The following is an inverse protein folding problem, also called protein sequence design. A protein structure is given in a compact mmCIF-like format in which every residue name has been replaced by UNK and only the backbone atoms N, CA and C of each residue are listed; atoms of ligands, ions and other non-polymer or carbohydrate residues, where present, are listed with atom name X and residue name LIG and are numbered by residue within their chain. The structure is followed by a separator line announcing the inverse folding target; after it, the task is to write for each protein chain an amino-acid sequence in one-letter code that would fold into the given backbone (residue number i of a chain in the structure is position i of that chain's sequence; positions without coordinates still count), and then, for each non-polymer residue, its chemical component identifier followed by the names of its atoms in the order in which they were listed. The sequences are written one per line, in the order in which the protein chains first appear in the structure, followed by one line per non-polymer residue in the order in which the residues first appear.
data_IF_250978990653
#
_entry.id   IF_250978990653
#
_cell.length_a   1.000
_cell.length_b   1.000
_cell.length_c   1.000
_cell.angle_alpha   90.00
_cell.angle_beta   90.00
_cell.angle_gamma   90.00
#
_symmetry.space_group_name_H-M   'P 1'
#
loop_
_entity.id
_entity.type
_entity.pdbx_description
1 polymer ?
#
# COMPACT_ATOMS: atom_id res chain seq x y z
N UNK A 1 -17.28 10.88 3.19
CA UNK A 1 -16.92 9.99 2.62
C UNK A 1 -15.49 10.44 1.76
N UNK A 2 -14.71 10.40 1.75
CA UNK A 2 -13.84 10.63 0.33
C UNK A 2 -13.83 9.75 -0.37
N UNK A 3 -12.97 10.11 -1.83
CA UNK A 3 -12.46 8.88 -2.22
C UNK A 3 -10.88 9.07 -2.20
N UNK A 4 -10.85 7.27 -2.44
CA UNK A 4 -9.43 7.13 -1.91
C UNK A 4 -8.89 5.98 -2.75
N UNK A 5 -7.88 5.66 -2.87
CA UNK A 5 -7.43 4.29 -3.98
C UNK A 5 -6.79 3.24 -3.00
N UNK A 6 -7.32 1.98 -3.33
CA UNK A 6 -6.62 0.70 -2.40
C UNK A 6 -6.15 0.35 -2.97
N UNK A 7 -4.79 -0.65 -2.00
CA UNK A 7 -4.04 -1.67 -2.39
C UNK A 7 -4.34 -2.79 -1.70
N UNK A 8 -4.94 -3.88 -2.42
CA UNK A 8 -4.79 -5.50 -1.84
C UNK A 8 -3.39 -5.86 -1.50
N UNK A 9 -3.04 -6.43 -0.24
CA UNK A 9 -2.17 -7.31 0.70
C UNK A 9 -2.42 -8.63 1.19
N UNK A 10 -2.10 -9.89 0.84
CA UNK A 10 -2.01 -10.89 1.18
C UNK A 10 -1.35 -11.27 3.09
N UNK A 11 -1.91 -11.69 3.70
CA UNK A 11 -1.56 -11.88 5.31
C UNK A 11 -1.56 -13.06 5.21
N UNK A 12 0.07 -13.59 6.28
CA UNK A 12 0.47 -14.83 6.31
C UNK A 12 -0.82 -16.06 7.05
N UNK A 13 -1.27 -15.46 6.95
CA UNK A 13 -2.57 -16.38 7.85
C UNK A 13 -3.71 -16.58 6.57
N UNK A 14 -3.52 -15.91 5.43
CA UNK A 14 -4.35 -16.09 3.75
C UNK A 14 -5.45 -15.51 3.78
N UNK A 15 -5.66 -14.50 4.48
CA UNK A 15 -6.50 -13.48 4.49
C UNK A 15 -6.09 -12.09 3.48
N UNK A 16 -7.20 -11.88 2.65
CA UNK A 16 -6.44 -10.83 2.13
C UNK A 16 -6.79 -9.10 3.12
N UNK A 17 -6.07 -8.23 2.25
CA UNK A 17 -6.34 -6.80 3.32
C UNK A 17 -6.39 -5.78 2.52
N UNK A 18 -7.33 -5.20 2.46
CA UNK A 18 -7.39 -3.69 1.78
C UNK A 18 -6.72 -2.28 2.28
N UNK A 19 -5.82 -2.13 1.89
CA UNK A 19 -5.32 -0.63 2.87
C UNK A 19 -6.07 0.42 1.69
N UNK A 20 -6.58 1.92 2.25
CA UNK A 20 -6.92 2.54 1.74
C UNK A 20 -5.94 3.71 2.06
N UNK A 21 -5.56 4.10 0.49
CA UNK A 21 -4.67 5.81 0.93
C UNK A 21 -5.25 6.74 0.03
N UNK A 22 -5.12 8.16 0.70
CA UNK A 22 -5.71 9.69 -0.12
C UNK A 22 -4.60 10.15 -0.91
N UNK A 23 -3.82 9.02 -1.03
CA UNK A 23 -2.44 9.43 -2.08
C UNK A 23 -2.74 9.59 -3.70
N UNK A 24 -2.44 10.18 -4.38
CA UNK A 24 -2.78 9.87 -5.72
C UNK A 24 -3.95 10.77 -6.20
N UNK A 25 -4.65 10.42 -7.88
CA UNK A 25 -5.60 10.57 -8.43
C UNK A 25 -7.05 10.09 -6.87
N UNK A 26 -7.41 9.19 -6.67
CA UNK A 26 -8.21 8.77 -5.48
C UNK A 26 -9.26 8.62 -6.42
N UNK A 27 -8.83 7.87 -7.71
CA UNK A 27 -10.28 7.46 -8.62
C UNK A 27 -11.00 6.18 -8.11
N UNK A 28 -11.20 5.75 -6.71
CA UNK A 28 -11.50 4.34 -6.64
C UNK A 28 -10.90 3.20 -7.10
N UNK A 29 -9.34 3.36 -7.75
CA UNK A 29 -9.04 1.95 -8.07
C UNK A 29 -8.46 1.18 -6.67
N UNK A 30 -8.59 -0.17 -7.09
CA UNK A 30 -7.95 -1.36 -6.16
C UNK A 30 -7.06 -2.04 -6.71
N UNK A 31 -5.76 -1.44 -6.10
CA UNK A 31 -4.34 -2.08 -7.13
C UNK A 31 -3.88 -3.48 -6.33
N UNK A 32 -2.97 -4.06 -7.44
CA UNK A 32 -1.74 -5.17 -6.61
C UNK A 32 -0.59 -4.64 -6.43
N UNK A 33 0.26 -5.46 -5.77
CA UNK A 33 1.62 -4.92 -5.14
C UNK A 33 2.67 -4.36 -6.57
N UNK A 34 1.56 -5.22 -7.87
CA UNK A 34 2.60 -4.92 -8.75
C UNK A 34 2.84 -3.70 -9.42
N UNK A 35 1.00 -3.32 -9.60
CA UNK A 35 0.57 -2.11 -10.42
C UNK A 35 0.54 -0.87 -9.36
N UNK A 36 0.47 -0.80 -8.01
CA UNK A 36 0.03 0.26 -7.66
C UNK A 36 1.14 1.48 -7.49
N UNK A 37 0.87 2.22 -7.61
CA UNK A 37 1.29 3.86 -7.84
C UNK A 37 2.25 3.85 -6.53
N UNK A 38 3.61 4.19 -6.93
CA UNK A 38 4.79 4.45 -5.88
C UNK A 38 4.45 5.52 -4.42
N UNK A 39 3.71 6.54 -4.96
CA UNK A 39 3.29 7.50 -3.92
C UNK A 39 2.26 6.88 -2.76
N UNK A 40 1.52 6.08 -3.33
CA UNK A 40 0.40 5.26 -2.40
C UNK A 40 1.42 4.42 -1.95
N UNK A 41 1.62 3.87 -2.37
CA UNK A 41 2.88 3.05 -1.28
C UNK A 41 3.80 3.70 -0.24
N UNK A 42 4.52 4.50 -0.44
CA UNK A 42 4.92 5.39 0.36
C UNK A 42 4.01 6.10 1.22
N UNK A 43 2.67 6.36 0.97
CA UNK A 43 1.77 6.88 1.86
C UNK A 43 1.36 5.70 3.02
N UNK A 44 1.05 4.49 2.74
CA UNK A 44 0.50 3.53 3.29
C UNK A 44 2.19 2.97 4.08
N UNK A 45 2.99 2.92 3.85
CA UNK A 45 4.64 2.97 4.53
C UNK A 45 4.83 3.72 6.15
N UNK A 46 3.65 4.94 5.94
CA UNK A 46 3.81 5.76 7.03
C UNK A 46 3.17 5.25 8.58
N UNK A 47 2.49 4.24 8.28
CA UNK A 47 1.98 3.62 9.71
C UNK A 47 1.90 2.11 9.76
N UNK A 48 1.89 1.64 10.60
CA UNK A 48 1.52 0.04 10.55
C UNK A 48 -0.23 -0.18 10.49
N UNK A 49 -0.29 -1.67 9.93
CA UNK A 49 -1.28 -1.95 9.17
C UNK A 49 -1.73 -3.28 10.09
N UNK A 50 -2.78 -3.36 10.21
CA UNK A 50 -3.38 -4.58 11.04
C UNK A 50 -3.76 -5.75 10.28
N UNK A 51 -3.89 -6.52 10.46
CA UNK A 51 -4.69 -7.98 9.47
C UNK A 51 -6.30 -8.35 10.33
N UNK A 52 -7.00 -7.76 10.27
CA UNK A 52 -8.33 -7.91 10.53
C UNK A 52 -8.64 -9.27 11.41
N UNK A 53 -8.26 -10.22 10.59
CA UNK A 53 -8.63 -11.75 10.90
C UNK A 53 -7.34 -12.78 12.10
N UNK A 54 -6.04 -12.15 12.20
CA UNK A 54 -5.58 -12.88 13.11
C UNK A 54 -4.63 -11.55 13.68
N UNK A 55 -5.29 -10.11 13.72
CA UNK A 55 -4.63 -8.80 14.82
C UNK A 55 -3.13 -8.62 14.62
N UNK A 56 -2.30 -9.84 13.57
CA UNK A 56 -0.89 -9.15 13.60
C UNK A 56 -0.71 -8.19 12.81
N UNK A 57 0.01 -7.11 13.00
CA UNK A 57 0.86 -6.05 12.89
C UNK A 57 1.59 -6.09 11.55
N UNK A 58 1.61 -5.43 10.40
CA UNK A 58 2.81 -5.03 10.09
C UNK A 58 3.17 -3.86 9.00
N UNK A 59 3.69 -3.73 8.09
CA UNK A 59 4.30 -2.17 7.38
C UNK A 59 4.44 -2.89 6.14
N UNK A 60 4.14 -1.85 5.61
CA UNK A 60 4.58 -1.55 3.96
C UNK A 60 5.88 -1.00 3.91
N UNK A 61 6.77 -1.47 2.92
CA UNK A 61 8.50 -1.33 2.84
C UNK A 61 8.53 -1.05 1.40
N UNK A 62 8.84 0.20 1.41
CA UNK A 62 8.96 0.84 -0.16
C UNK A 62 10.86 0.62 0.00
N UNK A 63 11.43 -0.37 -1.47
CA UNK A 63 12.79 -0.02 -1.22
C UNK A 63 13.07 1.24 -2.61
N UNK A 64 13.66 2.17 -2.17
CA UNK A 64 13.72 3.21 -2.98
C UNK A 64 14.97 2.63 -3.99
N UNK A 65 15.22 1.82 -5.05
CA UNK A 65 16.27 1.99 -5.51
C UNK A 65 16.78 3.12 -6.69
N UNK A 66 17.55 4.06 -5.73
CA UNK A 66 18.22 5.65 -6.49
C UNK A 66 18.78 4.82 -7.58
N UNK A 67 18.65 5.22 -9.06
CA UNK A 67 19.74 4.78 -9.71
C UNK A 67 20.06 6.35 -10.04
N UNK A 68 20.88 6.54 -9.35
CA UNK A 68 22.16 7.98 -9.28
C UNK A 68 22.14 7.76 -10.54
N UNK A 69 21.41 8.15 -11.67
CA UNK A 69 21.61 8.44 -13.29
C UNK A 69 22.76 10.46 -13.26
N UNK A 70 23.70 10.10 -13.07
CA UNK A 70 24.44 11.21 -13.47
C UNK A 70 24.71 11.44 -14.47
N UNK A 71 23.75 12.32 -15.05
CA UNK A 71 24.63 13.16 -16.73
C UNK A 71 25.35 14.05 -16.56
#
# INVERSE_FOLDING_TARGET
MGLYDSLLVHCKCGNEIELQSEAGYCEMYLYSLEECPLEILIDLEKEEHYCERCNKGFFIKVQHSAHLLWN
#
